data_IF_898400521375
#
_entry.id   IF_898400521375
#
_cell.length_a   1.000
_cell.length_b   1.000
_cell.length_c   1.000
_cell.angle_alpha   90.00
_cell.angle_beta   90.00
_cell.angle_gamma   90.00
#
_symmetry.space_group_name_H-M   'P 1'
#
loop_
_entity.id
_entity.type
_entity.pdbx_description
1 polymer ?
#
# COMPACT_ATOMS: atom_id res chain seq x y z
N UNK A 1 -13.19 22.38 5.97
CA UNK A 1 -13.91 21.10 6.69
C UNK A 1 -13.97 19.83 5.80
N UNK A 2 -13.20 19.54 4.89
CA UNK A 2 -13.51 18.30 4.06
C UNK A 2 -11.90 17.32 4.27
N UNK A 3 -11.29 17.64 4.46
CA UNK A 3 -9.72 16.86 5.22
C UNK A 3 -9.70 16.00 6.16
N UNK A 4 -10.90 15.81 7.09
CA UNK A 4 -11.00 14.60 8.05
C UNK A 4 -11.64 13.65 7.96
N UNK A 5 -12.30 13.26 6.40
CA UNK A 5 -13.24 12.28 6.51
C UNK A 5 -11.83 11.37 5.54
N UNK A 6 -10.95 11.67 5.00
CA UNK A 6 -9.84 10.52 4.72
C UNK A 6 -9.02 9.75 5.28
N UNK A 7 -8.90 10.53 6.56
CA UNK A 7 -8.01 9.75 7.84
C UNK A 7 -9.03 9.05 8.28
N UNK A 8 -10.16 9.24 8.71
CA UNK A 8 -10.98 8.47 9.47
C UNK A 8 -11.35 7.15 8.25
N UNK A 9 -11.04 7.10 7.26
CA UNK A 9 -10.94 5.81 6.13
C UNK A 9 -10.09 5.05 6.29
N UNK A 10 -8.67 5.27 6.45
CA UNK A 10 -7.28 4.57 6.53
C UNK A 10 -7.84 3.78 8.01
N UNK A 11 -7.87 4.66 9.06
CA UNK A 11 -7.89 4.11 10.49
C UNK A 11 -8.60 2.39 10.54
N UNK A 12 -9.27 2.03 9.57
CA UNK A 12 -10.19 0.99 9.82
C UNK A 12 -9.67 -0.13 8.87
N UNK A 13 -8.52 -0.16 8.17
CA UNK A 13 -8.00 -1.54 7.28
C UNK A 13 -7.20 -1.90 7.59
N UNK A 14 -6.12 -1.51 8.46
CA UNK A 14 -5.35 -2.49 8.90
C UNK A 14 -5.71 -3.72 9.93
N UNK A 15 -6.84 -3.84 10.60
CA UNK A 15 -7.74 -3.98 11.49
C UNK A 15 -8.69 -5.23 11.41
N UNK A 16 -7.63 -6.10 11.25
CA UNK A 16 -8.31 -7.47 11.05
C UNK A 16 -7.79 -8.06 12.64
N UNK A 17 -8.00 -8.19 13.71
CA UNK A 17 -8.03 -8.38 14.82
C UNK A 17 -8.65 -7.39 16.06
N UNK A 18 -9.64 -9.12 17.14
CA UNK A 18 -10.73 -8.29 17.84
C UNK A 18 -10.06 -7.96 18.91
N UNK A 19 -9.53 -6.52 18.90
CA UNK A 19 -9.08 -6.21 20.01
C UNK A 19 -9.47 -4.38 19.54
N UNK A 20 -9.36 -3.94 21.20
CA UNK A 20 -9.65 -2.32 20.97
C UNK A 20 -8.36 -1.52 20.01
N UNK A 21 -9.04 -1.61 18.64
CA UNK A 21 -8.28 -0.63 17.70
C UNK A 21 -7.29 0.74 18.22
N UNK A 22 -5.99 0.46 18.06
CA UNK A 22 -4.78 1.54 17.84
C UNK A 22 -5.15 2.57 16.69
N UNK A 23 -4.75 3.40 16.94
CA UNK A 23 -4.54 4.46 15.79
C UNK A 23 -3.56 4.14 14.57
N UNK A 24 -4.00 4.09 13.34
CA UNK A 24 -3.10 3.67 12.30
C UNK A 24 -1.99 4.98 11.96
N UNK A 25 -0.90 4.41 11.91
CA UNK A 25 -0.16 5.93 11.21
C UNK A 25 0.75 5.71 9.33
N UNK A 26 0.58 6.49 9.07
CA UNK A 26 1.00 6.27 7.91
C UNK A 26 1.92 7.06 7.48
N UNK A 27 3.16 6.87 6.48
CA UNK A 27 4.24 7.68 5.78
C UNK A 27 3.83 7.24 4.25
N UNK A 28 3.26 8.19 3.29
CA UNK A 28 3.54 8.08 1.78
C UNK A 28 3.04 9.03 1.00
N UNK A 29 2.59 8.72 -0.50
CA UNK A 29 2.17 10.28 -0.54
C UNK A 29 0.74 9.69 -1.70
N UNK A 30 -0.28 10.67 -1.75
CA UNK A 30 -1.83 10.22 -2.24
C UNK A 30 -1.53 11.59 -3.09
N UNK A 31 -2.26 11.00 -4.46
CA UNK A 31 -2.76 11.95 -5.05
C UNK A 31 -3.86 13.17 -4.30
N UNK A 32 -4.01 14.54 -5.64
CA UNK A 32 -5.25 15.39 -4.90
C UNK A 32 -6.38 14.61 -5.06
N UNK A 33 -7.77 15.13 -5.08
CA UNK A 33 -8.92 14.35 -5.51
C UNK A 33 -9.38 14.51 -6.78
N UNK A 34 -9.29 13.56 -7.59
CA UNK A 34 -9.60 13.50 -8.84
C UNK A 34 -10.63 12.34 -8.94
N UNK A 35 -10.32 11.70 -10.55
CA UNK A 35 -11.44 10.60 -10.69
C UNK A 35 -10.23 9.70 -11.43
N UNK A 36 -10.16 8.32 -10.39
CA UNK A 36 -9.56 7.56 -10.80
C UNK A 36 -9.94 6.01 -11.12
N UNK A 37 -9.32 5.64 -12.75
CA UNK A 37 -9.89 4.30 -12.49
C UNK A 37 -9.39 3.50 -12.45
N UNK A 38 -7.56 3.29 -11.85
CA UNK A 38 -6.72 2.49 -11.41
C UNK A 38 -5.34 3.36 -11.27
N UNK A 39 -4.28 2.21 -10.60
CA UNK A 39 -2.22 2.38 -10.46
C UNK A 39 -2.18 1.41 -10.59
N UNK A 40 -0.79 1.59 -10.89
CA UNK A 40 0.25 0.56 -11.01
C UNK A 40 1.84 1.07 -10.62
N UNK A 41 2.18 0.15 -9.20
CA UNK A 41 2.79 0.69 -9.19
C UNK A 41 3.98 -0.61 -8.66
N UNK A 42 5.51 -0.20 -8.09
CA UNK A 42 6.57 -1.18 -7.80
C UNK A 42 6.78 -1.26 -6.40
N UNK A 43 5.94 -2.30 -6.04
CA UNK A 43 6.14 -1.88 -4.10
C UNK A 43 7.31 -3.00 -3.82
N UNK A 44 8.25 -2.09 -2.90
CA UNK A 44 9.25 -3.05 -2.46
C UNK A 44 9.10 -3.88 -0.88
N UNK A 45 9.12 -4.96 -1.19
CA UNK A 45 9.20 -6.11 0.23
C UNK A 45 9.99 -6.34 0.99
N UNK A 46 9.92 -6.11 2.27
CA UNK A 46 10.50 -6.37 3.99
C UNK A 46 9.99 -6.65 4.77
N UNK A 47 10.73 -7.91 5.25
CA UNK A 47 10.54 -8.36 6.22
C UNK A 47 10.93 -7.89 7.35
N UNK A 48 9.77 -7.98 8.57
CA UNK A 48 10.26 -6.77 10.07
C UNK A 48 9.76 -8.27 11.03
N UNK A 49 10.47 -8.25 12.19
CA UNK A 49 10.40 -8.88 13.37
C UNK A 49 9.14 -8.15 14.47
N UNK A 50 7.70 -8.34 13.49
CA UNK A 50 6.55 -7.66 15.13
C UNK A 50 6.66 -8.83 15.91
N UNK A 51 5.54 -8.18 17.06
CA UNK A 51 4.93 -8.30 18.14
C UNK A 51 3.35 -8.61 17.38
N UNK A 52 2.43 -9.65 18.46
CA UNK A 52 1.15 -10.11 18.16
C UNK A 52 0.90 -8.55 18.71
N UNK A 53 0.15 -7.84 18.50
CA UNK A 53 -0.53 -6.78 18.45
C UNK A 53 -0.24 -5.73 17.37
N UNK A 54 0.96 -6.27 17.01
CA UNK A 54 1.70 -4.95 15.74
C UNK A 54 1.55 -5.31 14.35
N UNK A 55 1.24 -4.43 13.03
CA UNK A 55 1.25 -4.70 11.90
C UNK A 55 2.10 -3.53 11.50
N UNK A 56 2.53 -3.71 10.43
CA UNK A 56 3.17 -3.10 9.24
C UNK A 56 3.08 -3.51 7.60
N UNK A 57 2.80 -2.25 7.25
CA UNK A 57 2.54 -2.55 5.46
C UNK A 57 3.22 -1.55 4.67
N UNK A 58 3.09 -2.11 3.53
CA UNK A 58 3.61 -1.53 2.30
C UNK A 58 3.19 -1.74 1.25
N UNK A 59 1.68 -0.58 1.00
CA UNK A 59 0.90 -0.62 0.21
C UNK A 59 0.80 0.32 -1.09
N UNK A 60 0.02 -0.15 -2.12
CA UNK A 60 -1.31 1.32 -2.63
C UNK A 60 -2.39 0.77 -2.30
N UNK A 61 -3.24 1.95 -2.03
CA UNK A 61 -4.71 1.96 -2.06
C UNK A 61 -5.50 3.26 -3.01
N UNK A 62 -6.90 2.48 -3.24
CA UNK A 62 -7.51 3.34 -3.91
C UNK A 62 -9.04 3.55 -3.05
N UNK A 63 -9.28 4.85 -2.57
CA UNK A 63 -9.97 5.21 -1.87
C UNK A 63 -10.93 6.02 -2.89
N UNK A 64 -12.39 5.55 -2.21
CA UNK A 64 -13.75 6.65 -2.72
C UNK A 64 -14.31 7.41 -1.86
N UNK A 65 -14.57 8.51 -2.22
CA UNK A 65 -15.92 8.99 -1.18
C UNK A 65 -17.04 8.47 -0.49
N UNK A 66 -17.20 8.23 0.15
CA UNK A 66 -17.97 7.72 1.04
C UNK A 66 -17.56 6.59 2.15
N UNK A 67 -16.36 5.95 1.71
CA UNK A 67 -15.51 5.36 2.78
C UNK A 67 -15.29 3.79 2.63
N UNK A 68 -15.39 3.69 1.12
CA UNK A 68 -14.91 2.31 0.38
C UNK A 68 -13.31 2.78 -0.14
N UNK A 69 -12.35 1.22 -0.19
CA UNK A 69 -10.96 1.34 -0.04
C UNK A 69 -11.15 0.08 -0.91
N UNK A 70 -9.65 -0.31 -1.67
CA UNK A 70 -9.31 -1.25 -2.27
C UNK A 70 -7.72 -1.20 -2.09
N UNK A 71 -6.92 -1.95 -1.49
CA UNK A 71 -5.82 -2.20 -0.79
C UNK A 71 -4.92 -3.33 -1.36
N UNK A 72 -3.96 -3.18 -1.56
CA UNK A 72 -3.10 -4.13 -2.22
C UNK A 72 -1.24 -3.70 -2.02
N UNK A 73 -1.24 -5.23 -1.59
CA UNK A 73 0.40 -4.96 -1.00
C UNK A 73 1.34 -5.80 -0.20
N UNK A 74 2.16 -5.60 0.38
CA UNK A 74 2.58 -6.39 1.42
C UNK A 74 2.39 -6.03 2.91
N UNK A 75 2.20 -6.76 3.91
CA UNK A 75 2.10 -7.00 5.06
C UNK A 75 2.80 -8.19 6.33
N UNK A 76 3.07 -7.89 7.42
CA UNK A 76 2.95 -8.76 8.53
C UNK A 76 2.33 -8.37 9.87
N UNK A 77 1.67 -9.20 10.11
CA UNK A 77 0.61 -8.73 10.99
C UNK A 77 0.32 -10.57 11.87
N UNK A 78 0.87 -10.62 12.64
CA UNK A 78 0.87 -11.73 13.43
C UNK A 78 -0.34 -12.23 14.42
N UNK A 79 -1.34 -11.46 14.41
CA UNK A 79 -2.86 -11.76 14.27
C UNK A 79 -3.51 -12.22 13.45
N UNK A 80 -3.33 -11.73 12.32
CA UNK A 80 -3.90 -12.76 11.55
C UNK A 80 -3.33 -13.89 10.56
N UNK A 81 -2.15 -13.92 10.94
CA UNK A 81 -1.71 -15.33 10.27
C UNK A 81 -1.15 -16.58 11.35
N UNK A 82 -1.13 -15.81 12.17
CA UNK A 82 -0.58 -16.67 13.44
C UNK A 82 1.28 -16.98 12.87
N UNK A 83 1.67 -16.24 12.43
CA UNK A 83 3.31 -16.32 12.28
C UNK A 83 3.59 -14.72 12.00
N UNK A 84 5.47 -14.31 11.84
CA UNK A 84 5.81 -13.37 11.76
C UNK A 84 6.33 -13.06 10.27
N UNK A 85 5.81 -13.95 8.88
CA UNK A 85 6.21 -13.46 7.87
C UNK A 85 5.77 -12.60 6.96
N UNK A 86 6.44 -12.13 6.04
CA UNK A 86 5.73 -11.52 5.05
C UNK A 86 4.50 -11.78 4.14
N UNK A 87 3.38 -11.50 3.95
CA UNK A 87 2.53 -11.93 3.79
C UNK A 87 1.94 -11.14 2.71
N UNK A 88 1.85 -11.43 1.07
CA UNK A 88 1.06 -10.55 0.41
C UNK A 88 -0.57 -10.73 0.69
N UNK A 89 -0.75 -9.15 0.72
CA UNK A 89 -2.49 -9.00 1.24
C UNK A 89 -3.11 -8.19 0.06
N UNK A 90 -4.56 -8.24 -0.34
CA UNK A 90 -5.70 -7.53 -0.80
C UNK A 90 -6.66 -7.35 0.23
N UNK A 91 -7.12 -6.05 0.68
CA UNK A 91 -7.99 -5.85 1.33
C UNK A 91 -9.28 -4.61 0.66
N UNK A 92 -10.59 -5.17 0.74
CA UNK A 92 -11.72 -4.16 0.47
C UNK A 92 -12.45 -4.07 1.25
N UNK A 93 -13.28 -2.61 1.68
CA UNK A 93 -14.07 -2.20 2.69
C UNK A 93 -14.06 -2.72 3.92
N UNK A 94 -12.49 -3.40 4.78
CA UNK A 94 -12.43 -3.76 5.74
C UNK A 94 -12.64 -5.17 5.28
N UNK A 95 -12.29 -5.79 4.55
CA UNK A 95 -12.13 -7.28 4.45
C UNK A 95 -10.74 -7.70 3.72
N UNK A 96 -10.53 -8.94 4.38
CA UNK A 96 -9.19 -9.43 3.49
C UNK A 96 -9.37 -10.66 2.71
N UNK A 97 -9.10 -10.49 1.68
CA UNK A 97 -9.20 -11.99 0.88
C UNK A 97 -8.16 -12.61 1.59
N UNK A 98 -8.29 -14.16 1.57
CA UNK A 98 -7.51 -15.20 1.53
C UNK A 98 -8.58 -15.50 -0.03
N UNK A 99 -7.24 -15.85 -0.95
CA UNK A 99 -7.98 -16.32 -2.28
C UNK A 99 -7.20 -17.56 -2.66
N UNK A 100 -7.21 -18.23 -3.20
CA UNK A 100 -6.76 -19.64 -3.97
C UNK A 100 -5.45 -19.66 -4.56
N UNK A 101 -4.54 -19.88 -3.96
CA UNK A 101 -3.06 -20.27 -4.52
C UNK A 101 -3.09 -20.27 -6.09
N UNK A 102 -2.29 -18.61 -6.45
CA UNK A 102 -2.12 -19.18 -7.98
C UNK A 102 -0.70 -20.10 -8.21
N UNK A 103 -0.05 -20.50 -9.35
CA UNK A 103 0.99 -21.53 -8.90
C UNK A 103 1.98 -20.84 -9.37
N UNK A 104 2.06 -19.64 -9.77
CA UNK A 104 3.05 -19.02 -10.54
C UNK A 104 3.45 -17.07 -9.83
N UNK A 105 2.24 -17.39 -9.01
CA UNK A 105 2.82 -15.35 -8.70
C UNK A 105 2.30 -15.67 -7.02
N UNK A 106 1.77 -14.42 -6.97
CA UNK A 106 1.66 -13.68 -5.59
C UNK A 106 0.18 -13.76 -5.14
N UNK A 107 -0.19 -14.28 -3.81
CA UNK A 107 -1.77 -14.93 -3.83
C UNK A 107 -1.99 -14.22 -2.42
N UNK A 108 -3.40 -13.23 -2.09
CA UNK A 108 -3.88 -13.03 -0.55
C UNK A 108 -3.64 -13.90 0.10
N UNK A 109 -2.32 -13.95 0.86
CA UNK A 109 -2.21 -14.51 1.85
C UNK A 109 -0.96 -15.62 2.12
N UNK A 110 -0.37 -15.47 0.98
CA UNK A 110 0.71 -16.00 0.44
C UNK A 110 2.28 -15.52 1.16
N UNK A 111 2.87 -16.13 1.77
CA UNK A 111 4.31 -16.00 2.04
C UNK A 111 5.05 -15.39 0.96
N UNK A 112 5.75 -14.42 1.42
CA UNK A 112 6.62 -14.08 0.34
C UNK A 112 8.24 -14.55 0.38
N UNK A 113 8.65 -15.48 -0.69
CA UNK A 113 9.62 -16.18 -0.07
C UNK A 113 11.29 -15.80 -0.61
N UNK A 114 11.18 -14.47 -1.02
CA UNK A 114 12.82 -13.50 -0.35
C UNK A 114 12.72 -12.35 -0.70
N UNK A 115 12.40 -11.84 1.09
CA UNK A 115 12.00 -10.17 1.30
C UNK A 115 13.70 -9.71 0.76
N UNK A 116 13.38 -8.25 1.15
CA UNK A 116 14.68 -7.73 0.25
C UNK A 116 15.76 -7.47 2.10
N UNK A 117 16.94 -7.42 1.50
CA UNK A 117 17.82 -7.59 2.65
C UNK A 117 18.51 -6.25 3.01
N UNK A 118 18.72 -5.66 3.87
CA UNK A 118 19.63 -4.21 4.12
C UNK A 118 20.62 -4.66 3.84
N UNK A 119 20.89 -3.15 2.79
CA UNK A 119 22.65 -2.77 2.04
C UNK A 119 22.51 -4.61 0.83
N UNK A 120 21.36 -5.07 0.76
CA UNK A 120 21.35 -6.28 0.12
C UNK A 120 20.53 -6.44 -0.99
N UNK A 121 20.80 -7.58 -1.08
CA UNK A 121 18.89 -7.95 -2.07
C UNK A 121 18.10 -7.51 -2.61
N UNK A 122 17.32 -6.70 -3.27
CA UNK A 122 15.63 -5.96 -3.03
C UNK A 122 14.91 -6.99 -4.02
N UNK A 123 13.77 -6.85 -3.41
CA UNK A 123 12.88 -7.39 -3.88
C UNK A 123 11.38 -6.88 -3.44
N UNK A 124 11.06 -6.63 -5.17
CA UNK A 124 9.56 -5.60 -5.49
C UNK A 124 8.98 -5.95 -6.42
N UNK A 125 7.69 -5.86 -6.64
CA UNK A 125 6.95 -6.24 -7.08
C UNK A 125 5.58 -5.27 -7.73
N UNK A 126 5.68 -5.25 -9.71
CA UNK A 126 4.61 -4.49 -9.90
C UNK A 126 3.10 -4.89 -9.62
N UNK A 127 2.29 -3.81 -9.06
CA UNK A 127 1.09 -4.37 -8.60
C UNK A 127 0.41 -3.93 -9.49
N UNK A 128 -0.75 -3.86 -10.30
CA UNK A 128 -1.86 -2.89 -10.65
C UNK A 128 -3.17 -2.91 -10.19
N UNK A 129 -3.84 -2.52 -9.85
CA UNK A 129 -5.33 -2.22 -9.54
C UNK A 129 -6.20 -1.68 -10.67
N UNK A 130 -6.86 -1.92 -11.46
CA UNK A 130 -7.61 -1.15 -12.65
C UNK A 130 -9.07 -1.55 -12.52
N UNK A 131 -9.62 -0.84 -13.11
CA UNK A 131 -11.23 -0.76 -13.16
C UNK A 131 -11.69 -1.13 -14.68
N UNK A 132 -12.30 -1.99 -15.40
CA UNK A 132 -12.51 -2.02 -16.58
C UNK A 132 -13.75 -3.07 -16.56
N UNK A 133 -15.09 -2.30 -17.43
CA UNK A 133 -16.49 -2.97 -17.64
C UNK A 133 -17.21 -2.70 -16.32
N UNK A 134 -16.86 -1.66 -15.65
CA UNK A 134 -17.61 -1.51 -14.11
C UNK A 134 -16.58 -2.56 -12.93
N UNK A 135 -15.70 -3.48 -13.21
CA UNK A 135 -15.42 -4.54 -12.17
C UNK A 135 -13.74 -3.21 -11.81
N UNK A 136 -13.48 -3.94 -10.83
CA UNK A 136 -11.96 -4.06 -10.40
C UNK A 136 -11.11 -5.32 -10.12
N UNK A 137 -10.07 -5.14 -11.24
CA UNK A 137 -8.95 -6.97 -11.03
C UNK A 137 -7.67 -5.97 -10.86
N UNK A 138 -6.94 -6.82 -9.86
CA UNK A 138 -6.31 -6.76 -9.49
C UNK A 138 -4.97 -7.97 -9.84
N UNK A 139 -3.64 -6.90 -10.71
CA UNK A 139 -2.77 -7.61 -11.47
C UNK A 139 -1.54 -7.97 -11.02
N UNK A 140 -0.59 -8.38 -10.67
CA UNK A 140 0.79 -8.48 -10.67
C UNK A 140 1.18 -9.36 -12.18
N UNK A 141 2.69 -8.17 -12.24
CA UNK A 141 3.86 -8.47 -13.38
C UNK A 141 4.38 -9.67 -12.96
N UNK A 142 4.64 -10.26 -14.20
CA UNK A 142 5.37 -11.78 -14.02
C UNK A 142 5.92 -12.04 -15.22
N UNK A 143 7.16 -11.96 -15.53
CA UNK A 143 8.04 -12.25 -16.61
C UNK A 143 7.75 -11.33 -17.97
N UNK A 144 6.98 -9.59 -17.50
CA UNK A 144 6.46 -9.08 -18.26
C UNK A 144 5.03 -9.31 -18.87
N UNK A 145 4.31 -10.19 -18.43
CA UNK A 145 2.85 -10.19 -18.14
C UNK A 145 1.86 -10.07 -17.27
N UNK A 146 0.68 -9.43 -17.60
CA UNK A 146 0.16 -8.95 -16.18
C UNK A 146 -0.86 -10.27 -16.29
N UNK A 147 -0.85 -10.96 -14.86
CA UNK A 147 -1.36 -12.16 -14.05
C UNK A 147 -2.07 -11.66 -13.34
N UNK A 148 -3.27 -12.26 -13.63
CA UNK A 148 -4.80 -11.43 -12.49
C UNK A 148 -4.68 -11.99 -11.00
N UNK A 149 -4.77 -11.57 -10.15
CA UNK A 149 -4.97 -11.95 -8.75
C UNK A 149 -6.04 -11.77 -7.92
N UNK A 150 -6.59 -10.82 -8.63
CA UNK A 150 -8.17 -10.54 -7.61
C UNK A 150 -8.43 -9.75 -8.75
N UNK A 151 -10.35 -10.08 -8.57
CA UNK A 151 -10.88 -9.81 -9.10
C UNK A 151 -12.24 -9.25 -7.88
N UNK A 152 -12.93 -8.05 -8.23
CA UNK A 152 -14.12 -7.51 -7.58
C UNK A 152 -14.91 -6.69 -8.28
N UNK A 153 -16.41 -7.21 -8.52
CA UNK A 153 -17.42 -6.38 -8.95
C UNK A 153 -17.85 -5.12 -8.37
N UNK A 154 -18.16 -4.52 -9.67
CA UNK A 154 -18.54 -2.66 -9.42
C UNK A 154 -19.92 -2.72 -7.74
N UNK A 155 -20.39 -4.04 -7.71
CA UNK A 155 -21.55 -4.04 -6.79
C UNK A 155 -21.11 -4.22 -5.62
N UNK A 156 -20.16 -4.85 -5.34
CA UNK A 156 -19.53 -4.86 -3.86
C UNK A 156 -19.27 -3.22 -3.24
N UNK A 157 -18.98 -2.54 -3.91
CA UNK A 157 -18.85 -0.86 -3.67
C UNK A 157 -20.04 0.25 -3.57
N UNK A 158 -19.81 0.99 -2.85
CA UNK A 158 -20.88 2.30 -3.32
C UNK A 158 -20.07 3.61 -4.11
N UNK A 159 -18.74 3.92 -3.57
CA UNK A 159 -17.84 4.91 -4.23
C UNK A 159 -17.28 4.15 -4.96
N UNK A 160 -16.56 3.44 -5.27
CA UNK A 160 -15.78 2.18 -6.00
C UNK A 160 -16.47 2.21 -6.97
N UNK A 161 -17.67 1.86 -6.81
CA UNK A 161 -18.59 1.43 -7.95
C UNK A 161 -18.45 2.09 -9.31
N UNK A 162 -18.05 3.69 -9.39
CA UNK A 162 -18.08 4.99 -9.92
C UNK A 162 -16.45 4.68 -10.45
N UNK A 163 -16.00 5.02 -9.58
CA UNK A 163 -14.40 5.61 -9.66
C UNK A 163 -13.88 5.82 -7.98
N UNK A 164 -12.27 5.92 -8.32
CA UNK A 164 -11.37 5.89 -7.04
C UNK A 164 -11.47 7.75 -6.77
N UNK A 165 -11.37 8.39 -6.09
CA UNK A 165 -11.06 10.15 -5.65
C UNK A 165 -9.76 10.12 -5.19
N UNK A 166 -9.24 9.33 -4.69
CA UNK A 166 -7.67 9.39 -4.14
C UNK A 166 -6.98 8.08 -4.19
N UNK A 167 -5.98 8.01 -4.79
CA UNK A 167 -4.94 6.90 -5.04
C UNK A 167 -3.50 7.34 -3.91
N UNK A 168 -2.96 6.38 -3.34
CA UNK A 168 -2.13 6.90 -2.28
C UNK A 168 -1.20 5.24 -2.50
N UNK A 169 0.01 5.44 -1.95
CA UNK A 169 1.07 4.69 -2.06
C UNK A 169 2.09 4.80 -0.81
N UNK A 170 2.59 3.43 0.17
CA UNK A 170 3.45 4.13 0.86
C UNK A 170 3.08 2.86 2.02
N UNK A 171 3.50 3.25 3.14
CA UNK A 171 3.70 2.38 4.77
C UNK A 171 2.60 2.58 5.44
N UNK A 172 2.01 1.86 6.11
CA UNK A 172 1.07 1.72 7.38
C UNK A 172 0.95 1.00 8.70
N UNK A 173 1.51 1.30 9.65
CA UNK A 173 2.01 0.48 10.94
C UNK A 173 0.40 0.82 11.82
N UNK A 174 0.01 0.11 12.53
CA UNK A 174 -0.89 -0.12 13.73
C UNK A 174 -0.19 -1.17 14.76
N UNK A 175 -0.67 -0.42 16.00
CA UNK A 175 -0.19 -1.25 17.56
C UNK A 175 -1.56 -1.36 17.98
N UNK A 176 -2.30 -2.61 18.32
CA UNK A 176 -3.46 -2.55 19.91
C UNK A 176 -3.10 -1.93 20.59
N UNK A 177 -4.51 -0.95 20.77
CA UNK A 177 -4.53 0.07 21.96
C UNK A 177 -4.16 -0.19 23.21
N UNK A 178 -3.21 0.44 23.98
CA UNK A 178 -2.68 -0.15 25.34
C UNK A 178 -1.87 -1.52 25.17
N UNK A 179 -0.93 -1.46 24.03
CA UNK A 179 -0.41 -2.98 23.84
C UNK A 179 1.30 -2.08 24.16
N UNK A 180 1.86 -2.62 25.07
CA UNK A 180 3.09 -2.21 25.81
C UNK A 180 4.41 -1.98 24.69
N UNK A 181 3.96 -2.25 23.41
CA UNK A 181 4.86 -2.63 22.04
C UNK A 181 5.10 -1.86 21.58
N UNK A 182 4.02 -0.51 21.81
CA UNK A 182 4.48 0.76 20.35
C UNK A 182 3.75 0.60 19.51
N UNK A 183 3.90 1.60 18.60
CA UNK A 183 4.05 1.74 16.62
C UNK A 183 5.29 1.34 16.35
N UNK A 184 4.96 -0.08 15.33
CA UNK A 184 6.06 -0.84 14.92
C UNK A 184 6.96 -0.57 13.80
N UNK A 185 7.99 -0.68 13.52
CA UNK A 185 9.11 -0.12 12.12
C UNK A 185 8.23 -0.43 11.16
N UNK A 186 8.47 0.29 10.07
CA UNK A 186 7.58 0.71 9.02
C UNK A 186 8.47 0.61 7.82
N UNK A 187 7.95 -0.20 6.53
CA UNK A 187 8.81 -0.75 5.91
C UNK A 187 10.15 -0.93 6.16
N UNK A 188 11.39 -0.86 5.58
CA UNK A 188 12.46 -1.75 6.43
C UNK A 188 12.97 -1.37 7.66
N UNK A 189 12.13 -1.02 8.16
CA UNK A 189 12.30 -0.14 9.96
C UNK A 189 13.69 1.37 9.86
N UNK A 190 14.15 1.54 8.85
CA UNK A 190 14.88 2.72 8.53
C UNK A 190 14.15 4.05 7.91
N UNK A 191 14.92 5.24 7.45
CA UNK A 191 14.15 6.38 7.30
C UNK A 191 14.45 6.44 5.71
N UNK A 192 13.60 7.44 5.41
CA UNK A 192 14.39 7.74 4.09
C UNK A 192 15.54 8.01 3.41
N UNK A 193 16.25 8.86 4.54
CA UNK A 193 17.66 9.15 4.37
C UNK A 193 18.38 8.47 3.71
N UNK A 194 18.34 7.51 3.95
CA UNK A 194 19.77 6.19 3.85
C UNK A 194 19.57 5.57 2.36
N UNK A 195 18.29 5.95 1.53
CA UNK A 195 18.31 5.41 0.25
C UNK A 195 19.07 4.25 -0.63
N UNK A 196 19.05 3.89 -1.27
CA UNK A 196 18.93 2.74 -1.95
C UNK A 196 19.56 1.50 -1.36
N UNK A 197 18.92 0.24 -0.98
CA UNK A 197 19.21 -0.54 0.03
C UNK A 197 19.08 -0.37 1.48
N UNK A 198 18.96 0.69 1.71
CA UNK A 198 19.03 1.30 3.31
C UNK A 198 17.62 1.57 3.50
N UNK A 199 16.64 2.14 2.23
CA UNK A 199 15.48 2.78 2.58
C UNK A 199 14.35 1.82 2.15
N UNK A 200 12.95 1.56 2.62
CA UNK A 200 12.27 0.52 1.60
C UNK A 200 11.27 2.16 0.27
N UNK A 201 10.98 1.56 -0.91
CA UNK A 201 10.48 2.71 -1.46
C UNK A 201 9.50 2.08 -2.01
N UNK A 202 8.80 2.90 -2.92
CA UNK A 202 7.61 2.54 -3.95
C UNK A 202 8.14 3.32 -5.27
N UNK A 203 8.04 3.02 -6.37
CA UNK A 203 8.85 3.61 -7.56
C UNK A 203 7.57 2.93 -8.69
N UNK A 204 7.88 3.87 -10.24
CA UNK A 204 7.09 3.32 -11.22
C UNK A 204 5.23 3.27 -11.02
N UNK A 205 5.61 4.91 -10.33
CA UNK A 205 4.37 5.06 -9.71
C UNK A 205 2.89 5.79 -11.40
N UNK A 206 2.13 4.87 -11.46
CA UNK A 206 1.50 5.39 -12.16
C UNK A 206 -0.42 5.34 -11.80
N UNK A 207 -1.20 6.12 -12.49
CA UNK A 207 -2.71 6.44 -12.10
C UNK A 207 -3.09 6.28 -13.46
N UNK A 208 -4.83 5.45 -13.82
CA UNK A 208 -5.34 5.63 -14.62
C UNK A 208 -6.83 6.68 -14.25
N UNK A 209 -6.28 7.35 -15.37
CA UNK A 209 -7.49 9.12 -15.31
C UNK A 209 -8.94 8.58 -15.93
N UNK A 210 -9.57 9.52 -16.03
CA UNK A 210 -10.75 9.32 -17.06
C UNK A 210 -10.13 9.71 -18.30
N UNK A 211 -10.67 9.43 -19.19
CA UNK A 211 -10.60 9.62 -20.81
C UNK A 211 -8.89 8.89 -21.23
N UNK A 212 -8.43 8.31 -20.05
CA UNK A 212 -6.89 7.56 -21.13
C UNK A 212 -7.01 6.75 -21.82
N UNK A 213 -8.50 6.12 -21.83
CA UNK A 213 -8.54 4.66 -23.27
C UNK A 213 -7.44 2.92 -21.80
N UNK A 214 -7.90 3.47 -20.31
CA UNK A 214 -7.30 2.44 -19.55
C UNK A 214 -5.72 2.48 -19.55
N UNK A 215 -4.76 3.65 -20.54
CA UNK A 215 -3.33 3.92 -20.40
C UNK A 215 -3.38 4.56 -18.60
N UNK A 216 -1.73 3.73 -18.56
CA UNK A 216 -1.19 4.65 -16.84
C UNK A 216 -0.60 5.89 -17.48
N UNK A 217 -1.08 6.75 -16.42
CA UNK A 217 -0.17 8.29 -16.79
C UNK A 217 0.66 8.39 -15.34
N UNK A 218 1.87 9.02 -15.69
CA UNK A 218 2.33 9.33 -14.42
C UNK A 218 2.39 10.49 -13.39
N UNK A 219 1.64 10.57 -12.38
CA UNK A 219 1.28 11.74 -11.41
C UNK A 219 2.50 12.82 -11.48
N UNK A 220 2.34 14.22 -11.78
CA UNK A 220 2.91 15.18 -11.72
C UNK A 220 3.57 15.67 -10.36
N UNK A 221 4.05 16.01 -10.01
CA UNK A 221 5.01 16.59 -8.60
C UNK A 221 3.56 17.70 -7.97
N UNK A 222 3.46 18.34 -8.28
CA UNK A 222 2.25 18.95 -8.30
C UNK A 222 0.87 18.89 -7.52
N UNK A 223 0.43 17.20 -8.35
CA UNK A 223 -0.59 16.34 -8.21
C UNK A 223 -0.49 15.41 -6.99
N UNK A 224 0.43 15.50 -6.41
CA UNK A 224 0.87 14.27 -5.39
C UNK A 224 1.23 15.03 -4.01
N UNK A 225 0.75 14.61 -2.88
CA UNK A 225 0.47 15.16 -1.50
C UNK A 225 1.33 14.44 -0.16
N UNK A 226 2.41 14.33 0.21
CA UNK A 226 2.76 13.63 1.70
C UNK A 226 1.82 13.46 2.02
N UNK A 227 1.93 12.02 2.49
CA UNK A 227 0.57 11.84 4.04
C UNK A 227 2.02 10.78 4.83
N UNK A 228 1.77 12.01 6.30
CA UNK A 228 2.70 11.68 7.36
C UNK A 228 2.12 11.69 8.78
N UNK A 229 1.56 10.91 9.39
CA UNK A 229 1.05 10.97 10.77
C UNK A 229 1.84 11.22 12.00
N UNK A 230 2.55 10.73 11.59
CA UNK A 230 4.23 10.59 13.25
C UNK A 230 5.52 11.09 12.65
N UNK A 231 5.86 12.32 12.14
CA UNK A 231 6.95 12.88 11.58
C UNK A 231 8.12 12.46 12.30
N UNK A 232 7.89 12.25 13.41
CA UNK A 232 9.08 11.88 14.47
C UNK A 232 9.59 11.20 14.23
N UNK A 233 8.92 9.91 13.69
CA UNK A 233 9.36 8.38 13.56
C UNK A 233 9.04 7.61 12.16
N UNK A 234 8.46 8.46 11.24
CA UNK A 234 8.23 7.98 10.08
C UNK A 234 8.38 8.79 9.15
N UNK A 235 8.72 9.03 8.03
CA UNK A 235 9.27 9.76 6.99
C UNK A 235 8.95 9.28 5.72
N UNK A 236 9.42 10.90 4.83
CA UNK A 236 9.39 10.29 3.24
C UNK A 236 10.27 11.28 2.69
N UNK A 237 11.10 10.69 1.50
CA UNK A 237 11.64 11.10 0.80
C UNK A 237 10.81 12.73 -0.02
N UNK A 238 11.60 13.57 -1.02
CA UNK A 238 10.66 14.05 -1.59
C UNK A 238 10.51 13.24 -2.81
N UNK A 239 8.60 13.16 -3.26
CA UNK A 239 8.36 12.38 -4.65
C UNK A 239 9.42 13.36 -5.66
N UNK A 240 9.99 12.38 -6.59
CA UNK A 240 10.24 11.91 -7.74
C UNK A 240 9.53 11.33 -9.17
N UNK A 241 9.46 12.44 -10.29
CA UNK A 241 9.05 11.58 -11.15
C UNK A 241 10.44 11.33 -12.10
N UNK A 242 10.66 10.24 -12.57
CA UNK A 242 11.67 9.78 -13.84
C UNK A 242 11.15 9.16 -14.32
N UNK A 243 11.57 10.01 -15.55
CA UNK A 243 10.95 9.48 -17.22
C UNK A 243 12.20 8.66 -17.83
N UNK A 244 11.84 7.77 -18.20
CA UNK A 244 12.81 6.59 -18.35
C UNK A 244 11.76 5.72 -19.55
N UNK A 245 11.68 6.32 -20.64
CA UNK A 245 10.83 5.93 -21.95
C UNK A 245 9.66 5.32 -21.19
N UNK A 246 9.21 4.46 -21.64
CA UNK A 246 8.00 3.57 -21.17
C UNK A 246 8.23 2.74 -20.14
N UNK A 247 9.21 2.88 -19.20
CA UNK A 247 9.29 2.82 -17.72
C UNK A 247 9.87 3.46 -16.35
N UNK A 248 9.11 4.51 -16.87
CA UNK A 248 9.51 6.35 -16.38
C UNK A 248 8.08 5.51 -14.92
N UNK A 249 8.12 7.14 -14.03
CA UNK A 249 6.74 6.89 -13.02
C UNK A 249 7.57 8.16 -12.14
N UNK A 250 6.45 8.09 -10.87
CA UNK A 250 6.77 8.73 -9.32
C UNK A 250 7.26 7.82 -8.95
N UNK A 251 8.38 8.38 -7.80
CA UNK A 251 9.28 7.18 -6.97
C UNK A 251 9.34 8.35 -5.83
N UNK A 252 9.38 7.20 -4.68
CA UNK A 252 10.28 7.72 -3.43
C UNK A 252 10.25 6.93 -2.00
N UNK A 253 11.16 7.47 -1.20
CA UNK A 253 11.70 6.01 -0.54
C UNK A 253 10.74 6.98 1.12
N UNK A 254 10.53 5.87 2.01
CA UNK A 254 9.54 5.96 3.50
C UNK A 254 9.91 4.96 4.00
N UNK A 255 9.35 5.32 5.69
CA UNK A 255 10.13 4.58 6.32
C UNK A 255 10.32 4.80 7.84
N UNK A 256 10.64 3.80 8.45
CA UNK A 256 11.25 4.42 9.89
C UNK A 256 11.66 3.27 11.56
N UNK A 257 11.93 3.62 11.85
CA UNK A 257 12.19 2.81 13.31
C UNK A 257 11.20 2.12 14.09
N UNK A 258 9.92 2.96 13.99
CA UNK A 258 8.85 2.93 15.25
C UNK A 258 8.82 3.73 16.20
N UNK A 259 8.32 3.15 17.31
CA UNK A 259 8.27 3.59 18.62
C UNK A 259 7.73 4.75 19.20
N UNK A 260 6.94 5.37 18.29
CA UNK A 260 6.17 6.93 18.68
C UNK A 260 5.44 6.09 19.68
N UNK A 261 5.09 7.54 20.38
CA UNK A 261 4.18 7.71 21.45
C UNK A 261 2.93 8.00 20.68
N UNK A 262 1.46 7.24 21.08
CA UNK A 262 0.49 7.73 20.87
C UNK A 262 -0.30 8.35 21.53
#
# INVERSE_FOLDING_TARGET
MRYLLALSVLGLVLALGNGDLGRALWAGYQTVHGEYYGSSSRINAWDLKLKPGQTSSSSMWLLADGGNQIMAGFHISPDVYNDTNLHFFVSWTGFVSAAVAHPAGLSPGSTVAQPSVYHGRQTDFTITVLKDGGNWSIYQEVAGKQEAIGYFPGSLFTGLAEHATVVGWGGGVQATAGSAAGAPPMGCGHGPGEGPGGSAYVASIGVVVVNSGGKLSFPAVANVTSLTDAQDCYDVSVFQVKQDGDSGGGFFYYGGPGGCNH
#
